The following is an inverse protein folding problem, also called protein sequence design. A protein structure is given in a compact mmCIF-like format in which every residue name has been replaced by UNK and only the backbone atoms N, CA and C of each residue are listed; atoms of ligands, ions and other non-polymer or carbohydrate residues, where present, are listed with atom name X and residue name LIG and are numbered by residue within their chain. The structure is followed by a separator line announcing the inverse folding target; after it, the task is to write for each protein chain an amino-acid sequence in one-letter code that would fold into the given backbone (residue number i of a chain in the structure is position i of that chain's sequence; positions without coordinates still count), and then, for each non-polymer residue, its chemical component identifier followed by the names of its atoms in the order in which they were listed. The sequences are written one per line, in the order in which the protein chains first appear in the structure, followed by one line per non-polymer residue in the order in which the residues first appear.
data_IF_582426035274
#
_entry.id   IF_582426035274
#
_cell.length_a   1.000
_cell.length_b   1.000
_cell.length_c   1.000
_cell.angle_alpha   90.00
_cell.angle_beta   90.00
_cell.angle_gamma   90.00
#
_symmetry.space_group_name_H-M   'P 1'
#
loop_
_entity.id
_entity.type
_entity.pdbx_description
1 polymer ?
#
# COMPACT_ATOMS: atom_id res chain seq x y z
N UNK A 1 -28.60 -27.76 26.28
CA UNK A 1 -28.05 -28.45 25.32
C UNK A 1 -28.23 -27.00 24.64
N UNK A 2 -26.69 -26.83 23.51
CA UNK A 2 -25.48 -25.81 22.92
C UNK A 2 -26.78 -24.83 22.64
N UNK A 3 -26.52 -23.68 22.53
CA UNK A 3 -27.12 -22.35 22.42
C UNK A 3 -25.74 -22.39 21.27
N UNK A 4 -26.39 -21.92 20.07
CA UNK A 4 -25.42 -21.81 18.46
C UNK A 4 -24.68 -20.66 19.04
N UNK A 5 -23.55 -20.80 18.83
CA UNK A 5 -22.59 -19.94 18.50
C UNK A 5 -22.66 -18.97 17.06
N UNK A 6 -23.13 -17.63 17.47
CA UNK A 6 -22.99 -16.47 16.76
C UNK A 6 -21.71 -16.24 16.30
N UNK A 7 -21.16 -16.38 15.05
CA UNK A 7 -20.24 -15.83 14.89
C UNK A 7 -19.96 -14.26 14.52
N UNK A 8 -19.80 -14.17 15.27
CA UNK A 8 -19.48 -12.28 14.76
C UNK A 8 -18.84 -12.29 13.87
N UNK A 9 -19.40 -11.73 12.45
CA UNK A 9 -18.96 -10.77 11.58
C UNK A 9 -17.85 -10.23 12.06
N UNK A 10 -16.80 -10.41 11.43
CA UNK A 10 -16.14 -9.35 11.94
C UNK A 10 -16.08 -8.04 11.17
N UNK A 11 -17.08 -7.22 11.12
CA UNK A 11 -17.25 -6.13 10.11
C UNK A 11 -16.13 -5.66 9.75
N UNK A 12 -15.60 -5.49 9.08
CA UNK A 12 -14.15 -4.98 8.54
C UNK A 12 -14.08 -3.20 8.90
N UNK A 13 -13.80 -2.96 9.78
CA UNK A 13 -13.25 -1.80 10.31
C UNK A 13 -12.61 -0.76 9.37
N UNK A 14 -13.34 0.10 8.72
CA UNK A 14 -12.93 0.63 7.78
C UNK A 14 -11.58 1.50 8.56
N UNK A 15 -10.18 1.36 8.45
CA UNK A 15 -9.07 2.70 8.88
C UNK A 15 -9.74 4.11 9.07
N UNK A 16 -9.40 3.83 9.78
CA UNK A 16 -9.86 5.71 9.72
C UNK A 16 -8.98 6.55 9.33
N UNK A 17 -7.38 6.42 8.54
CA UNK A 17 -6.85 6.72 7.93
C UNK A 17 -7.18 6.31 6.20
N UNK A 18 -8.02 5.58 5.58
CA UNK A 18 -8.52 4.97 4.55
C UNK A 18 -9.18 6.61 4.31
N UNK A 19 -8.81 6.44 2.61
CA UNK A 19 -9.87 7.20 2.04
C UNK A 19 -10.26 7.29 0.46
N UNK A 20 -9.96 5.69 0.12
CA UNK A 20 -10.43 5.13 -0.61
C UNK A 20 -10.13 3.34 -0.63
N UNK A 21 -11.19 2.90 -1.12
CA UNK A 21 -11.55 1.85 -0.91
C UNK A 21 -12.21 1.08 -2.21
N UNK A 22 -11.07 0.30 -2.61
CA UNK A 22 -11.40 -0.56 -4.22
C UNK A 22 -10.96 -1.93 -3.82
N UNK A 23 -12.05 -3.22 -4.52
CA UNK A 23 -11.72 -4.38 -4.35
C UNK A 23 -11.37 -4.95 -3.40
N UNK A 24 -11.53 -4.80 -1.89
CA UNK A 24 -11.49 -5.05 -0.72
C UNK A 24 -10.24 -4.41 -0.01
N UNK A 25 -10.03 -3.81 -1.00
CA UNK A 25 -8.28 -2.87 -0.71
C UNK A 25 -8.56 -1.54 0.08
N UNK A 26 -8.03 -1.16 0.60
CA UNK A 26 -8.07 0.12 1.81
C UNK A 26 -7.13 0.73 1.34
N UNK A 27 -6.99 2.08 0.57
CA UNK A 27 -5.72 3.23 0.78
C UNK A 27 -6.22 3.95 1.30
N UNK A 28 -4.54 4.99 1.94
CA UNK A 28 -4.49 6.15 2.69
C UNK A 28 -4.48 6.97 1.06
N UNK A 29 -4.33 8.17 2.09
CA UNK A 29 -4.34 9.76 0.86
C UNK A 29 -2.45 9.25 0.23
N UNK A 30 -2.75 9.10 -1.00
CA UNK A 30 -1.21 9.44 -1.68
C UNK A 30 -0.75 10.39 -1.61
N UNK A 31 0.77 10.39 -1.38
CA UNK A 31 2.06 11.43 -1.38
C UNK A 31 2.38 11.45 -2.65
N UNK A 32 2.13 12.01 -3.46
CA UNK A 32 2.56 12.59 -4.35
C UNK A 32 4.43 12.50 -4.53
N UNK A 33 4.97 12.59 -6.17
CA UNK A 33 6.34 12.97 -5.52
C UNK A 33 6.20 14.40 -5.93
N UNK A 34 7.34 15.17 -5.53
CA UNK A 34 7.75 16.14 -5.55
C UNK A 34 8.37 16.87 -6.92
N UNK A 35 7.79 17.45 -8.00
CA UNK A 35 7.80 18.52 -9.09
C UNK A 35 7.40 17.65 -10.30
N UNK A 36 6.94 18.33 -11.29
CA UNK A 36 6.38 17.36 -12.27
C UNK A 36 6.70 17.37 -13.30
N UNK A 37 8.40 17.24 -13.83
CA UNK A 37 8.64 17.95 -14.95
C UNK A 37 9.20 16.05 -15.57
N UNK A 38 8.87 15.43 -14.37
CA UNK A 38 9.24 13.76 -15.15
C UNK A 38 8.63 13.10 -16.01
N UNK A 39 8.80 12.46 -16.69
CA UNK A 39 8.13 11.44 -17.88
C UNK A 39 7.34 10.41 -16.95
N UNK A 40 8.51 9.67 -15.33
CA UNK A 40 7.34 8.78 -14.82
C UNK A 40 7.83 9.29 -13.70
N UNK A 41 6.81 9.33 -12.59
CA UNK A 41 6.94 9.62 -11.34
C UNK A 41 6.16 8.34 -10.24
N UNK A 42 6.50 8.31 -9.25
CA UNK A 42 6.09 7.18 -8.12
C UNK A 42 5.53 7.98 -7.29
N UNK A 43 4.16 7.28 -6.23
CA UNK A 43 3.81 8.15 -5.51
C UNK A 43 3.58 6.87 -4.18
N UNK A 44 3.36 6.94 -3.26
CA UNK A 44 2.85 5.94 -2.31
C UNK A 44 1.74 6.37 -1.19
N UNK A 45 1.14 4.98 -0.78
CA UNK A 45 0.40 5.27 0.07
C UNK A 45 0.64 3.85 1.33
N UNK A 46 -0.47 4.04 2.31
CA UNK A 46 -0.75 2.62 2.68
C UNK A 46 -1.79 2.22 2.19
N UNK A 47 -1.68 1.01 2.40
CA UNK A 47 -3.00 -0.24 1.95
C UNK A 47 -3.14 -1.34 3.19
N UNK A 48 -4.24 -1.61 3.05
CA UNK A 48 -5.04 -2.91 4.00
C UNK A 48 -5.80 -3.31 3.06
N UNK A 49 -5.50 -5.07 2.78
CA UNK A 49 -6.63 -5.90 2.98
C UNK A 49 -7.58 -6.60 3.61
N UNK A 50 -9.17 -7.11 3.07
CA UNK A 50 -9.64 -7.57 3.83
C UNK A 50 -10.23 -8.85 4.18
N UNK A 51 -10.33 -9.62 5.03
CA UNK A 51 -10.72 -11.26 5.16
C UNK A 51 -9.22 -11.52 5.14
N UNK A 52 -8.31 -11.21 5.28
CA UNK A 52 -7.05 -11.65 5.87
C UNK A 52 -6.93 -11.52 7.34
N UNK A 53 -6.60 -13.27 8.08
CA UNK A 53 -6.58 -13.44 9.07
C UNK A 53 -5.64 -12.13 10.57
N UNK A 54 -4.44 -11.54 9.64
CA UNK A 54 -4.19 -10.54 10.18
C UNK A 54 -4.28 -9.57 9.04
N UNK A 55 -5.19 -8.42 9.30
CA UNK A 55 -4.61 -7.11 8.12
C UNK A 55 -3.65 -7.25 7.59
N UNK A 56 -3.11 -7.52 6.29
CA UNK A 56 -2.25 -6.78 5.66
C UNK A 56 -1.97 -5.61 5.62
N UNK A 57 -1.29 -4.72 6.24
CA UNK A 57 -0.93 -2.90 6.40
C UNK A 57 0.66 -3.26 5.49
N UNK A 58 0.63 -2.88 4.14
CA UNK A 58 2.15 -2.75 3.48
C UNK A 58 1.39 -1.03 3.08
N UNK A 59 2.83 -0.70 2.44
CA UNK A 59 2.78 0.11 0.93
C UNK A 59 2.93 0.24 0.19
N UNK A 60 1.56 0.69 -1.15
CA UNK A 60 1.44 0.40 -2.24
C UNK A 60 2.22 1.85 -2.62
N UNK A 61 3.26 1.23 -3.34
CA UNK A 61 3.71 2.40 -4.50
C UNK A 61 3.07 2.19 -5.88
N UNK A 62 2.64 3.07 -6.15
CA UNK A 62 2.22 3.96 -7.75
C UNK A 62 2.67 4.07 -8.34
N UNK A 63 3.03 3.76 -9.90
CA UNK A 63 3.93 4.40 -10.53
C UNK A 63 3.23 4.97 -11.94
N UNK A 64 3.51 6.16 -12.18
CA UNK A 64 2.76 6.59 -13.29
C UNK A 64 4.18 6.96 -14.41
N UNK A 65 3.24 6.59 -15.77
CA UNK A 65 4.06 6.69 -16.94
C UNK A 65 2.96 6.98 -17.72
N UNK A 66 3.25 7.87 -18.40
CA UNK A 66 1.97 8.82 -19.20
C UNK A 66 1.17 8.40 -19.06
N UNK A 67 -0.24 7.48 -19.82
CA UNK A 67 -1.49 7.47 -18.95
C UNK A 67 -1.52 6.13 -18.68
N UNK A 68 -0.44 5.28 -18.39
CA UNK A 68 -0.18 3.83 -17.46
C UNK A 68 -0.20 4.65 -16.05
N UNK A 69 -0.74 3.74 -15.15
CA UNK A 69 -1.15 3.74 -13.77
C UNK A 69 -1.12 2.44 -13.40
N UNK A 70 0.35 2.29 -12.83
CA UNK A 70 0.71 0.88 -12.37
C UNK A 70 0.22 1.08 -10.69
N UNK A 71 -0.24 -0.37 -9.68
CA UNK A 71 -0.62 -0.30 -8.40
C UNK A 71 0.41 -1.53 -7.60
N UNK A 72 1.35 -1.44 -7.10
CA UNK A 72 2.13 -2.42 -6.60
C UNK A 72 2.04 -2.30 -5.02
N UNK A 73 1.25 -3.30 -4.41
CA UNK A 73 1.10 -3.33 -2.84
C UNK A 73 2.53 -4.24 -2.59
N UNK A 74 3.37 -3.83 -1.64
CA UNK A 74 4.20 -4.35 -1.08
C UNK A 74 3.92 -4.28 0.35
N UNK A 75 4.04 -5.41 0.89
CA UNK A 75 3.94 -5.90 2.47
C UNK A 75 5.39 -4.54 3.65
N UNK A 76 5.24 -4.76 4.66
CA UNK A 76 6.26 -4.08 5.56
C UNK A 76 7.34 -4.39 5.14
N UNK A 77 7.58 -5.70 5.19
CA UNK A 77 9.09 -6.16 5.09
C UNK A 77 9.63 -6.14 3.30
N UNK A 78 9.01 -6.16 2.52
CA UNK A 78 8.49 -6.20 1.19
C UNK A 78 9.70 -4.86 0.73
N UNK A 79 8.16 -4.08 1.71
CA UNK A 79 8.93 -2.00 1.47
C UNK A 79 10.02 -1.74 2.15
N UNK A 80 10.48 -2.45 3.10
CA UNK A 80 11.73 -2.52 4.21
C UNK A 80 13.42 -2.74 3.04
N UNK A 81 12.33 -3.82 2.52
CA UNK A 81 13.90 -4.91 1.76
C UNK A 81 14.24 -3.71 0.06
N UNK A 82 12.95 -3.14 -0.25
CA UNK A 82 13.14 -2.21 -1.24
C UNK A 82 13.37 -0.75 -1.03
N UNK A 83 13.55 -0.28 -0.19
CA UNK A 83 13.93 0.69 0.93
C UNK A 83 15.49 0.44 0.82
N UNK A 84 15.50 -0.46 1.03
CA UNK A 84 17.21 -0.67 1.68
C UNK A 84 17.79 -0.83 0.07
N UNK A 85 17.63 -1.86 -0.53
CA UNK A 85 18.34 -1.94 -1.97
C UNK A 85 18.08 -0.68 -3.02
N UNK A 86 17.19 0.43 -2.74
CA UNK A 86 17.01 1.68 -3.48
C UNK A 86 17.80 2.33 -3.14
N UNK A 87 18.51 2.94 -1.64
CA UNK A 87 19.10 3.86 -1.22
C UNK A 87 21.18 3.02 -1.67
N UNK A 88 21.12 1.53 -1.17
CA UNK A 88 22.17 1.22 -2.00
C UNK A 88 22.71 1.62 -2.97
N UNK A 89 21.60 1.68 -4.60
CA UNK A 89 21.97 1.55 -5.41
C UNK A 89 22.58 3.52 -5.45
N UNK A 90 21.45 3.92 -5.28
CA UNK A 90 21.74 5.60 -5.40
C UNK A 90 22.85 6.02 -4.89
N UNK A 91 23.50 5.33 -3.44
CA UNK A 91 24.32 5.79 -2.74
C UNK A 91 25.79 5.35 -3.75
N UNK A 92 25.61 4.40 -4.44
CA UNK A 92 26.85 3.81 -5.40
C UNK A 92 26.38 4.46 -6.85
N UNK A 93 25.60 5.13 -7.38
CA UNK A 93 25.22 5.92 -9.20
C UNK A 93 25.99 7.49 -8.52
N UNK A 94 26.01 8.08 -7.34
CA UNK A 94 26.61 9.15 -6.80
C UNK A 94 27.57 9.23 -6.15
N UNK A 95 28.43 8.16 -6.42
CA UNK A 95 30.03 8.36 -5.75
C UNK A 95 31.21 8.00 -6.90
#
# INVERSE_FOLDING_TARGET
MTAGSTARLIVPTHPSWCTTHRDGIHYSSEIPPWGSDRVIYAGSSLFRMDGLPVPLVGVNLRLYAADLVEDYPLDLDQARILAWSLRRLVRRATA
#
